data_IF_129399346190
#
_entry.id   IF_129399346190
#
_cell.length_a   1.000
_cell.length_b   1.000
_cell.length_c   1.000
_cell.angle_alpha   90.00
_cell.angle_beta   90.00
_cell.angle_gamma   90.00
#
_symmetry.space_group_name_H-M   'P 1'
#
loop_
_entity.id
_entity.type
_entity.pdbx_description
1 polymer ?
#
# COMPACT_ATOMS: atom_id res chain seq x y z
N UNK A 1 -12.79 -0.02 -12.37
CA UNK A 1 -14.22 -0.71 -13.08
C UNK A 1 -13.17 -1.12 -14.10
N UNK A 2 -12.31 -0.92 -14.76
CA UNK A 2 -11.67 -0.56 -16.15
C UNK A 2 -10.39 -2.22 -16.51
N UNK A 3 -10.45 -2.92 -15.25
CA UNK A 3 -9.60 -4.51 -15.10
C UNK A 3 -10.32 -5.37 -14.85
N UNK A 4 -11.82 -5.31 -13.85
CA UNK A 4 -12.93 -5.99 -13.63
C UNK A 4 -13.53 -6.05 -14.40
N UNK A 5 -13.25 -6.69 -16.08
CA UNK A 5 -14.30 -6.87 -16.67
C UNK A 5 -15.21 -8.58 -16.32
N UNK A 6 -16.46 -8.23 -17.12
CA UNK A 6 -17.61 -9.45 -16.26
C UNK A 6 -16.91 -11.15 -16.86
N UNK A 7 -15.69 -11.27 -17.78
CA UNK A 7 -14.86 -12.12 -18.29
C UNK A 7 -14.12 -12.32 -17.21
N UNK A 8 -13.82 -12.06 -16.17
CA UNK A 8 -12.70 -12.17 -15.42
C UNK A 8 -13.09 -12.40 -14.01
N UNK A 9 -14.05 -11.43 -13.88
CA UNK A 9 -15.03 -11.78 -12.42
C UNK A 9 -15.70 -13.76 -12.44
N UNK A 10 -16.30 -13.84 -13.74
CA UNK A 10 -16.31 -14.70 -14.39
C UNK A 10 -15.60 -15.60 -14.14
N UNK A 11 -14.43 -15.61 -14.47
CA UNK A 11 -13.73 -16.66 -14.02
C UNK A 11 -13.15 -17.26 -12.79
N UNK A 12 -13.07 -16.03 -11.92
CA UNK A 12 -13.05 -15.71 -10.53
C UNK A 12 -13.90 -17.10 -9.57
N UNK A 13 -15.40 -16.93 -10.11
CA UNK A 13 -16.52 -17.29 -9.38
C UNK A 13 -17.55 -17.96 -10.26
N UNK A 14 -17.04 -18.74 -11.74
CA UNK A 14 -17.92 -19.59 -12.10
C UNK A 14 -18.03 -21.12 -11.24
N UNK A 15 -16.80 -21.97 -10.63
CA UNK A 15 -16.94 -22.56 -9.85
C UNK A 15 -17.87 -22.57 -8.51
N UNK A 16 -18.00 -21.43 -8.04
CA UNK A 16 -19.07 -21.19 -6.68
C UNK A 16 -20.38 -20.90 -7.20
N UNK A 17 -21.03 -19.71 -8.05
CA UNK A 17 -21.86 -19.19 -8.16
C UNK A 17 -22.53 -19.08 -9.60
N UNK A 18 -24.25 -19.47 -9.77
CA UNK A 18 -24.77 -19.65 -11.18
C UNK A 18 -24.63 -18.47 -11.58
N UNK A 19 -24.47 -18.54 -13.21
CA UNK A 19 -24.22 -17.13 -13.67
C UNK A 19 -25.15 -15.82 -13.39
N UNK A 20 -26.54 -16.19 -13.42
CA UNK A 20 -27.72 -15.05 -12.59
C UNK A 20 -27.16 -14.46 -11.69
N UNK A 21 -26.47 -15.00 -10.35
CA UNK A 21 -26.14 -14.30 -9.13
C UNK A 21 -24.89 -13.90 -9.34
N UNK A 22 -23.91 -14.12 -10.47
CA UNK A 22 -22.92 -13.34 -10.52
C UNK A 22 -23.24 -12.07 -11.20
N UNK A 23 -24.19 -12.45 -12.03
CA UNK A 23 -24.26 -10.99 -12.82
C UNK A 23 -24.99 -10.05 -11.66
N UNK A 24 -25.62 -10.33 -10.74
CA UNK A 24 -26.78 -9.77 -9.62
C UNK A 24 -25.57 -8.88 -8.99
N UNK A 25 -24.87 -9.80 -8.37
CA UNK A 25 -23.85 -9.38 -7.19
C UNK A 25 -22.85 -8.32 -8.17
N UNK A 26 -22.64 -8.36 -9.16
CA UNK A 26 -21.46 -7.76 -10.09
C UNK A 26 -22.34 -6.31 -10.51
N UNK A 27 -23.62 -6.21 -10.77
CA UNK A 27 -24.56 -5.07 -10.92
C UNK A 27 -24.90 -4.02 -9.86
N UNK A 28 -24.93 -4.48 -8.28
CA UNK A 28 -24.90 -4.20 -7.19
C UNK A 28 -23.94 -3.41 -6.83
N UNK A 29 -22.32 -4.13 -7.09
CA UNK A 29 -20.81 -3.55 -6.91
C UNK A 29 -20.79 -2.62 -7.68
N UNK A 30 -21.44 -2.70 -8.99
CA UNK A 30 -21.21 -1.80 -10.23
C UNK A 30 -21.86 -0.40 -9.70
N UNK A 31 -23.29 -0.71 -8.84
CA UNK A 31 -23.97 0.82 -8.55
C UNK A 31 -23.18 1.21 -7.65
N UNK A 32 -22.57 1.10 -6.27
CA UNK A 32 -21.88 1.41 -5.26
C UNK A 32 -20.55 1.96 -5.84
N UNK A 33 -20.02 1.80 -7.19
CA UNK A 33 -18.68 2.13 -7.55
C UNK A 33 -18.14 3.76 -7.33
N UNK A 34 -19.41 4.49 -7.32
CA UNK A 34 -19.09 5.76 -7.29
C UNK A 34 -18.89 6.15 -5.55
N UNK A 35 -19.16 5.58 -4.93
CA UNK A 35 -19.14 5.85 -3.59
C UNK A 35 -17.56 5.59 -3.46
N UNK A 36 -17.15 4.57 -3.57
CA UNK A 36 -15.65 4.57 -3.63
C UNK A 36 -14.46 5.26 -3.64
N UNK A 37 -15.17 5.95 -5.28
CA UNK A 37 -14.26 7.23 -5.48
C UNK A 37 -14.22 8.22 -4.70
N UNK A 38 -15.23 8.68 -4.04
CA UNK A 38 -15.43 9.71 -2.47
C UNK A 38 -14.83 9.14 -1.64
N UNK A 39 -14.73 7.96 -1.09
CA UNK A 39 -14.48 7.20 -0.13
C UNK A 39 -12.37 7.34 -0.26
N UNK A 40 -12.03 6.40 -1.31
CA UNK A 40 -10.51 6.42 -1.59
C UNK A 40 -9.94 7.76 -1.43
N UNK A 41 -10.20 8.94 -1.80
CA UNK A 41 -9.28 10.39 -1.19
C UNK A 41 -8.83 10.47 -0.10
N UNK A 42 -10.38 10.42 0.60
CA UNK A 42 -10.55 10.32 2.48
C UNK A 42 -9.64 9.53 3.18
N UNK A 43 -10.06 8.14 2.52
CA UNK A 43 -9.02 6.90 3.67
C UNK A 43 -7.59 7.70 2.77
N UNK A 44 -6.91 7.93 2.02
CA UNK A 44 -5.38 8.23 1.70
C UNK A 44 -5.50 9.84 2.35
N UNK A 45 -6.11 10.77 2.34
CA UNK A 45 -6.35 11.79 3.64
C UNK A 45 -5.71 11.31 4.69
N UNK A 46 -6.54 10.73 5.13
CA UNK A 46 -6.36 9.88 7.06
C UNK A 46 -4.85 8.27 7.20
N UNK A 47 -4.37 8.55 5.97
CA UNK A 47 -3.66 7.56 5.95
C UNK A 47 -2.42 8.50 5.89
N UNK A 48 -2.23 9.69 5.21
CA UNK A 48 -1.27 10.75 4.75
C UNK A 48 -0.68 11.23 6.45
N UNK A 49 -2.25 11.98 7.24
CA UNK A 49 -2.22 12.42 8.50
C UNK A 49 -1.56 11.11 9.66
N UNK A 50 -2.23 9.94 9.72
CA UNK A 50 -1.39 9.10 10.42
C UNK A 50 -0.04 8.68 10.31
N UNK A 51 0.45 8.83 8.99
CA UNK A 51 2.15 9.04 9.07
C UNK A 51 2.55 9.87 9.31
N UNK A 52 1.64 11.26 8.99
CA UNK A 52 2.42 12.70 9.34
C UNK A 52 2.92 12.65 10.89
N UNK A 53 1.74 12.35 11.95
CA UNK A 53 2.34 12.27 13.50
C UNK A 53 2.37 11.16 13.91
N UNK A 54 3.12 10.08 13.26
CA UNK A 54 4.03 8.77 13.38
C UNK A 54 5.19 9.70 13.53
N UNK A 55 5.45 10.45 12.17
CA UNK A 55 6.99 10.70 12.08
C UNK A 55 7.13 11.89 13.17
N UNK A 56 6.39 12.97 13.35
CA UNK A 56 5.85 14.09 14.26
C UNK A 56 6.65 13.33 15.55
N UNK A 57 6.06 12.24 16.46
CA UNK A 57 6.24 12.17 17.56
C UNK A 57 7.76 11.21 17.31
N UNK A 58 8.48 11.08 16.06
CA UNK A 58 9.78 10.97 16.65
C UNK A 58 10.48 11.70 16.46
N UNK A 59 10.17 13.09 15.60
CA UNK A 59 11.18 14.37 15.74
C UNK A 59 10.91 14.95 17.24
N UNK A 60 9.77 15.11 17.87
CA UNK A 60 9.69 15.11 19.35
C UNK A 60 10.78 14.25 19.99
N UNK A 61 10.63 13.11 19.80
CA UNK A 61 11.40 12.39 20.61
C UNK A 61 13.14 12.75 20.75
N UNK A 62 13.22 13.63 19.26
CA UNK A 62 14.83 13.66 18.94
C UNK A 62 15.17 14.89 19.20
N UNK A 63 14.67 15.76 19.80
CA UNK A 63 14.42 17.16 20.03
C UNK A 63 14.07 18.30 19.21
N UNK A 64 13.53 17.49 17.95
CA UNK A 64 13.70 19.14 16.74
C UNK A 64 12.37 19.26 16.68
N UNK A 65 11.37 19.26 17.29
CA UNK A 65 10.07 19.70 17.64
C UNK A 65 10.00 21.53 17.22
N UNK A 66 11.32 21.52 17.63
CA UNK A 66 11.05 23.19 17.33
C UNK A 66 11.49 24.14 15.91
N UNK A 67 12.42 23.18 15.05
CA UNK A 67 12.44 23.23 14.16
C UNK A 67 11.47 23.04 12.39
N UNK A 68 10.58 21.99 12.89
CA UNK A 68 9.62 21.43 11.92
C UNK A 68 8.56 21.26 12.88
N UNK A 69 8.03 21.74 11.89
CA UNK A 69 6.46 21.96 12.34
C UNK A 69 5.30 20.59 11.08
N UNK A 70 4.16 20.05 11.73
CA UNK A 70 3.45 18.76 11.68
C UNK A 70 3.33 19.45 9.66
N UNK A 71 2.60 20.61 9.61
CA UNK A 71 2.48 20.63 8.31
C UNK A 71 3.79 20.90 6.92
N UNK A 72 4.62 21.09 7.44
CA UNK A 72 6.10 20.27 6.60
C UNK A 72 6.58 19.13 6.51
N UNK A 73 5.81 17.79 7.49
CA UNK A 73 6.05 16.78 7.58
C UNK A 73 5.29 16.35 6.69
N UNK A 74 4.14 16.75 6.79
CA UNK A 74 2.52 16.43 5.97
C UNK A 74 2.92 16.60 4.51
N UNK A 75 3.61 17.77 4.24
CA UNK A 75 3.93 17.53 2.75
C UNK A 75 4.99 17.16 2.15
N UNK A 76 5.79 16.49 2.61
CA UNK A 76 6.77 15.62 2.67
C UNK A 76 6.38 14.06 2.61
N UNK A 77 5.43 13.43 3.46
CA UNK A 77 4.64 12.53 3.59
C UNK A 77 4.05 12.88 2.35
N UNK A 78 2.79 13.35 1.96
CA UNK A 78 2.26 13.35 0.80
C UNK A 78 2.77 13.47 -0.55
N UNK A 79 3.96 14.06 -0.60
CA UNK A 79 4.95 13.98 -1.52
C UNK A 79 5.96 12.65 -1.82
N UNK A 80 6.53 11.80 -0.54
CA UNK A 80 6.54 10.33 -0.95
C UNK A 80 5.56 9.61 -1.30
N UNK A 81 4.29 9.60 -0.62
CA UNK A 81 3.33 8.73 -1.23
C UNK A 81 2.92 8.74 -2.52
N UNK A 82 3.32 9.63 -3.23
CA UNK A 82 3.36 9.40 -4.95
C UNK A 82 4.40 8.26 -5.51
N UNK A 83 5.23 8.01 -4.55
CA UNK A 83 6.11 6.27 -5.07
C UNK A 83 4.75 5.50 -5.37
N UNK A 84 3.90 5.26 -4.14
CA UNK A 84 3.04 4.09 -3.87
C UNK A 84 1.79 4.67 -5.16
N UNK A 85 1.77 5.80 -5.78
CA UNK A 85 0.33 5.91 -6.93
C UNK A 85 1.23 5.00 -7.84
N UNK A 86 2.66 5.58 -8.27
CA UNK A 86 3.58 5.09 -9.24
C UNK A 86 3.34 3.85 -9.39
N UNK A 87 3.85 2.82 -8.22
CA UNK A 87 3.84 1.60 -7.95
C UNK A 87 2.72 1.19 -8.40
N UNK A 88 1.56 1.52 -8.23
CA UNK A 88 0.25 0.99 -8.07
C UNK A 88 -0.12 1.12 -10.14
N UNK A 89 0.25 2.29 -10.87
CA UNK A 89 0.43 2.54 -12.03
C UNK A 89 1.04 1.66 -13.19
N UNK A 90 1.99 1.48 -12.40
CA UNK A 90 3.31 -0.01 -12.65
C UNK A 90 2.11 -1.31 -12.77
N UNK A 91 1.98 -1.73 -11.42
CA UNK A 91 1.30 -2.87 -11.61
C UNK A 91 0.07 -2.79 -12.62
N UNK A 92 -0.72 -2.00 -12.81
CA UNK A 92 -1.43 -1.51 -13.75
C UNK A 92 -1.36 -1.90 -15.38
N UNK A 93 -0.21 -1.45 -15.67
CA UNK A 93 -0.15 -1.18 -16.74
C UNK A 93 0.71 -3.10 -17.35
N UNK A 94 1.43 -3.32 -16.13
CA UNK A 94 1.98 -4.91 -16.57
C UNK A 94 0.51 -6.16 -17.11
N UNK A 95 -0.29 -5.75 -16.31
CA UNK A 95 -1.18 -6.64 -16.09
C UNK A 95 -2.43 -5.90 -17.79
N UNK A 96 -2.68 -5.29 -18.02
CA UNK A 96 -2.64 -4.54 -19.15
C UNK A 96 -2.02 -4.95 -20.67
N UNK A 97 -0.59 -5.17 -20.27
CA UNK A 97 0.18 -5.25 -21.10
C UNK A 97 0.85 -6.81 -21.46
N UNK A 98 1.36 -7.46 -20.64
CA UNK A 98 1.71 -8.98 -19.94
C UNK A 98 0.50 -9.73 -20.00
N UNK A 99 -0.31 -9.39 -18.90
CA UNK A 99 -1.14 -10.67 -18.37
C UNK A 99 -2.40 -10.81 -19.14
N UNK A 100 -2.51 -11.59 -20.37
CA UNK A 100 -3.88 -12.17 -21.34
C UNK A 100 -4.10 -12.71 -20.59
N UNK A 101 -4.02 -13.56 -19.78
CA UNK A 101 -5.09 -14.46 -19.04
C UNK A 101 -4.65 -14.82 -17.43
N UNK A 102 -5.19 -13.40 -17.09
CA UNK A 102 -4.89 -13.71 -15.18
C UNK A 102 -6.68 -13.57 -14.19
N UNK A 103 -6.47 -14.28 -13.20
CA UNK A 103 -7.54 -14.01 -11.98
C UNK A 103 -7.16 -13.45 -11.12
N UNK A 104 -8.55 -12.90 -10.25
CA UNK A 104 -8.37 -11.62 -9.28
C UNK A 104 -7.27 -12.14 -8.29
N UNK A 105 -6.94 -13.64 -8.17
CA UNK A 105 -5.95 -13.71 -7.40
C UNK A 105 -4.41 -13.73 -7.82
N UNK A 106 -4.66 -13.73 -8.97
CA UNK A 106 -2.73 -13.48 -9.32
C UNK A 106 -2.69 -11.90 -9.29
N UNK A 107 -3.95 -11.18 -9.47
CA UNK A 107 -3.44 -9.57 -9.42
C UNK A 107 -3.46 -9.64 -7.90
N UNK A 108 -4.17 -10.12 -6.73
CA UNK A 108 -3.84 -9.92 -5.66
C UNK A 108 -2.27 -10.65 -4.90
N UNK A 109 -1.99 -11.54 -5.43
CA UNK A 109 -0.40 -12.24 -4.87
C UNK A 109 0.62 -11.59 -5.63
N UNK A 110 0.50 -10.58 -7.07
CA UNK A 110 1.71 -10.11 -7.61
C UNK A 110 1.67 -8.33 -6.83
N UNK A 111 3.05 -8.12 -6.62
CA UNK A 111 3.37 -6.54 -6.16
C UNK A 111 4.40 -6.55 -7.32
N UNK A 112 4.44 -5.51 -8.04
CA UNK A 112 5.79 -4.90 -8.90
C UNK A 112 6.75 -4.98 -7.83
N UNK A 113 7.73 -5.67 -8.33
CA UNK A 113 9.54 -5.03 -7.59
C UNK A 113 9.17 -5.51 -5.89
N UNK A 114 8.27 -6.22 -5.63
CA UNK A 114 8.48 -6.85 -4.36
C UNK A 114 9.58 -8.19 -4.24
N UNK A 115 9.43 -8.87 -2.83
CA UNK A 115 9.88 -10.35 -2.64
C UNK A 115 9.20 -11.08 -2.84
N UNK A 116 7.92 -11.05 -3.14
CA UNK A 116 7.07 -12.06 -3.09
C UNK A 116 6.58 -12.67 -4.67
N UNK A 117 7.68 -11.82 -5.66
CA UNK A 117 7.59 -12.33 -6.92
C UNK A 117 9.25 -13.56 -6.95
N UNK A 118 9.72 -13.48 -5.85
CA UNK A 118 10.87 -14.45 -6.07
C UNK A 118 10.29 -16.20 -5.52
N UNK A 119 8.97 -15.53 -5.73
CA UNK A 119 8.18 -17.31 -5.10
C UNK A 119 7.10 -17.37 -5.69
N UNK A 120 6.52 -19.00 -5.76
CA UNK A 120 5.42 -19.03 -6.42
C UNK A 120 4.20 -19.46 -5.11
N UNK A 121 2.78 -18.95 -5.97
CA UNK A 121 1.86 -18.87 -4.88
C UNK A 121 1.92 -20.34 -3.53
N UNK A 122 2.05 -21.28 -4.41
CA UNK A 122 1.79 -22.58 -3.75
C UNK A 122 3.21 -22.37 -2.74
N UNK A 123 3.97 -21.76 -2.44
CA UNK A 123 5.25 -22.21 -1.54
C UNK A 123 4.91 -21.02 -0.34
N UNK A 124 4.20 -19.81 -0.60
CA UNK A 124 3.63 -19.23 0.35
C UNK A 124 2.94 -18.86 1.26
N UNK A 125 2.74 -19.18 2.25
CA UNK A 125 1.32 -19.15 3.14
C UNK A 125 0.69 -18.21 2.84
N UNK A 126 -0.60 -17.93 3.01
CA UNK A 126 -1.68 -16.26 3.23
C UNK A 126 -1.07 -15.73 3.70
N UNK A 127 -0.77 -15.65 5.39
CA UNK A 127 -0.03 -15.00 6.05
C UNK A 127 1.46 -14.29 5.66
N UNK A 128 1.87 -14.93 5.49
CA UNK A 128 3.30 -14.33 5.00
C UNK A 128 3.10 -13.83 3.10
N UNK A 129 2.30 -13.25 2.40
CA UNK A 129 1.88 -12.56 1.32
C UNK A 129 1.80 -11.02 1.47
N UNK A 130 1.23 -10.99 2.59
CA UNK A 130 1.38 -9.39 2.68
C UNK A 130 2.72 -8.66 3.36
N UNK A 131 3.33 -9.38 4.17
CA UNK A 131 4.94 -9.25 4.95
C UNK A 131 5.81 -8.89 3.47
N UNK A 132 5.86 -10.24 2.42
CA UNK A 132 6.53 -9.90 1.51
C UNK A 132 6.49 -9.27 0.46
N UNK A 133 5.01 -8.69 0.20
CA UNK A 133 4.74 -7.62 -0.78
C UNK A 133 5.17 -6.32 -0.23
N UNK A 134 4.99 -6.22 1.05
CA UNK A 134 5.59 -4.89 2.06
C UNK A 134 6.92 -4.82 1.75
N UNK A 135 7.93 -5.76 1.98
CA UNK A 135 9.12 -5.87 1.69
C UNK A 135 9.23 -5.21 0.00
N UNK A 136 9.39 -4.10 -0.81
CA UNK A 136 8.99 -4.23 -2.01
C UNK A 136 10.29 -2.51 -2.35
N UNK A 137 10.70 -2.11 -3.73
CA UNK A 137 11.66 -0.73 -3.74
C UNK A 137 10.59 0.29 -3.53
N UNK A 138 9.98 0.26 -4.09
CA UNK A 138 8.96 1.66 -3.54
C UNK A 138 9.08 1.79 -2.40
N UNK A 139 9.07 1.03 -1.58
CA UNK A 139 9.01 0.96 0.01
C UNK A 139 10.32 1.39 0.67
N UNK A 140 11.28 1.22 0.05
CA UNK A 140 12.79 1.43 0.02
C UNK A 140 13.04 3.36 -0.80
N UNK A 141 12.11 3.26 -1.77
CA UNK A 141 12.63 4.53 -2.63
C UNK A 141 11.37 5.74 -1.42
N UNK A 142 10.56 5.36 -0.97
CA UNK A 142 9.85 6.22 -0.01
C UNK A 142 10.38 6.38 1.45
N UNK A 143 11.37 5.56 1.76
CA UNK A 143 12.18 5.97 3.11
C UNK A 143 13.19 7.03 2.78
N UNK A 144 13.26 6.78 1.76
CA UNK A 144 14.64 7.59 1.08
C UNK A 144 14.25 9.25 0.82
N UNK A 145 13.00 9.56 0.37
CA UNK A 145 11.99 9.99 -0.44
C UNK A 145 11.97 11.12 1.26
N UNK A 146 11.55 10.53 2.19
CA UNK A 146 10.88 11.00 3.41
C UNK A 146 12.08 11.83 4.32
N UNK A 147 13.50 11.03 3.88
CA UNK A 147 14.23 11.55 4.78
C UNK A 147 14.92 12.36 4.15
N UNK A 148 14.91 12.40 2.68
CA UNK A 148 14.95 13.57 1.90
C UNK A 148 14.24 14.85 1.87
N UNK A 149 12.78 14.81 1.57
CA UNK A 149 12.29 15.67 2.01
C UNK A 149 12.32 16.87 3.59
N UNK A 150 12.57 15.63 5.04
CA UNK A 150 12.78 16.19 5.79
C UNK A 150 13.90 16.80 6.09
N UNK A 151 15.20 16.59 5.42
CA UNK A 151 16.30 16.78 5.98
C UNK A 151 16.34 18.47 4.93
N UNK A 152 15.27 18.54 3.42
CA UNK A 152 15.69 19.82 2.90
C UNK A 152 14.47 20.45 3.25
N UNK A 153 13.43 20.39 4.01
CA UNK A 153 12.51 21.43 4.31
C UNK A 153 12.67 21.74 5.56
N UNK A 154 13.47 21.36 6.51
CA UNK A 154 14.06 21.64 8.18
C UNK A 154 15.24 22.31 8.26
N UNK A 155 16.35 22.05 7.15
CA UNK A 155 17.61 22.65 7.08
C UNK A 155 18.40 21.71 8.14
N UNK A 156 18.26 20.52 8.74
CA UNK A 156 18.53 19.83 9.63
C UNK A 156 19.55 18.56 9.04
N UNK A 157 20.51 18.04 9.35
CA UNK A 157 21.39 17.19 9.31
C UNK A 157 20.90 15.88 8.32
N UNK A 158 21.32 15.28 7.26
CA UNK A 158 21.14 14.21 6.27
C UNK A 158 21.01 13.12 7.59
N UNK A 159 22.42 12.67 8.07
CA UNK A 159 21.89 11.42 9.00
C UNK A 159 21.08 11.62 10.08
N UNK A 160 21.21 12.90 10.75
CA UNK A 160 19.87 13.21 11.69
C UNK A 160 18.18 12.50 10.67
N UNK A 161 18.15 13.30 9.71
CA UNK A 161 17.24 12.96 9.25
C UNK A 161 16.66 11.24 9.15
N UNK A 162 17.87 10.78 8.48
CA UNK A 162 17.87 9.34 8.47
C UNK A 162 17.24 8.26 9.44
N UNK A 163 18.23 9.02 10.49
CA UNK A 163 17.88 8.02 11.86
C UNK A 163 16.36 8.67 12.49
N UNK A 164 15.81 9.74 12.42
CA UNK A 164 14.69 9.87 12.60
C UNK A 164 13.31 9.01 11.86
N UNK A 165 14.02 9.12 10.54
CA UNK A 165 12.67 8.40 9.75
C UNK A 165 12.74 6.76 9.96
N UNK A 166 14.17 6.26 10.20
CA UNK A 166 14.13 4.55 10.22
C UNK A 166 13.75 4.57 11.48
N UNK A 167 14.25 4.86 12.56
CA UNK A 167 13.91 4.93 14.03
C UNK A 167 12.08 5.08 14.23
N UNK A 168 11.22 5.53 13.60
CA UNK A 168 10.04 5.91 13.38
C UNK A 168 9.03 4.98 12.26
N UNK A 169 9.49 5.12 11.31
CA UNK A 169 8.91 4.72 10.26
C UNK A 169 8.83 3.14 10.03
N UNK A 170 10.21 2.66 10.28
CA UNK A 170 10.93 0.90 10.30
C UNK A 170 9.86 0.49 11.32
N UNK A 171 9.72 1.01 12.82
CA UNK A 171 9.41 -0.35 13.65
C UNK A 171 7.57 0.09 13.57
N UNK A 172 6.88 1.34 12.73
CA UNK A 172 5.64 1.51 12.82
C UNK A 172 4.98 0.36 11.24
N UNK A 173 5.89 0.42 10.54
CA UNK A 173 6.18 -0.72 9.36
C UNK A 173 5.84 -1.74 10.07
N UNK A 174 7.14 -2.16 10.77
CA UNK A 174 7.12 -3.77 11.30
C UNK A 174 5.60 -4.00 12.28
N UNK A 175 5.09 -3.49 13.07
CA UNK A 175 4.03 -3.64 14.01
C UNK A 175 2.85 -3.43 13.12
N UNK A 176 2.50 -3.18 12.30
CA UNK A 176 1.44 -2.57 10.84
C UNK A 176 1.46 -4.36 10.65
N UNK A 177 2.38 -4.58 9.86
CA UNK A 177 2.66 -6.10 9.40
C UNK A 177 2.28 -7.06 10.60
N UNK A 178 3.10 -6.70 11.12
CA UNK A 178 2.49 -8.00 12.73
C UNK A 178 1.20 -8.21 12.10
N UNK A 179 0.44 -7.28 12.87
CA UNK A 179 -0.63 -7.24 13.09
C UNK A 179 -1.75 -7.89 12.05
N UNK A 180 -1.43 -7.42 11.01
CA UNK A 180 -1.88 -7.62 9.50
C UNK A 180 -2.39 -9.15 8.85
N UNK A 181 -0.72 -10.09 9.72
CA UNK A 181 -0.53 -11.42 9.92
C UNK A 181 -1.70 -11.81 10.96
N UNK A 182 -1.33 -11.18 11.88
CA UNK A 182 -2.01 -11.57 13.02
C UNK A 182 -4.05 -11.90 12.62
N UNK A 183 -4.27 -10.07 12.14
CA UNK A 183 -5.79 -10.66 11.63
C UNK A 183 -5.72 -11.39 9.98
N UNK A 184 -4.80 -11.79 9.44
CA UNK A 184 -4.88 -12.93 8.24
C UNK A 184 -5.04 -14.47 8.37
N UNK A 185 -4.30 -14.97 10.16
CA UNK A 185 -4.72 -16.51 10.34
C UNK A 185 -5.77 -16.55 11.19
N UNK A 186 -6.51 -15.09 11.85
CA UNK A 186 -7.67 -15.69 12.38
C UNK A 186 -8.87 -15.85 11.21
N UNK A 187 -8.48 -14.85 9.91
CA UNK A 187 -9.34 -15.32 9.00
C UNK A 187 -9.56 -16.90 8.41
N UNK A 188 -8.33 -18.02 8.53
CA UNK A 188 -8.12 -19.08 7.85
C UNK A 188 -8.53 -20.22 8.69
N UNK A 189 -8.80 -19.78 10.26
CA UNK A 189 -9.12 -20.92 11.39
C UNK A 189 -10.44 -20.41 11.28
#
# INVERSE_FOLDING_TARGET
>A
MALINETVFFNTYSEQLTYDRAMEIFSKMSSFSWVSYLITPVLLLIKFSVMSVLLYIGIFFSDLHKEITLGKIFKVVVAGELVFIIASIIKLLWFIFFAGNYTLDDMSFFYPLSLINLFSRSEVAAYWIYPLQTVNLFQLVYVLLLALGLSKISSINRETADKVVLATYVPAIAVWVALVMFLSIDVQT
#
